data_IF_297634105640
#
_entry.id   IF_297634105640
#
_cell.length_a   1.000
_cell.length_b   1.000
_cell.length_c   1.000
_cell.angle_alpha   90.00
_cell.angle_beta   90.00
_cell.angle_gamma   90.00
#
_symmetry.space_group_name_H-M   'P 1'
#
loop_
_entity.id
_entity.type
_entity.pdbx_description
1 polymer ?
#
# COMPACT_ATOMS: atom_id res chain seq x y z
N UNK A 1 -6.20 26.24 -3.32
CA UNK A 1 -4.84 26.04 -2.77
C UNK A 1 -4.33 25.55 -3.78
N UNK A 2 -3.28 25.41 -3.90
CA UNK A 2 -2.76 24.67 -5.98
C UNK A 2 -2.34 23.31 -4.60
N UNK A 3 -2.57 22.20 -5.31
CA UNK A 3 -1.94 21.04 -4.98
C UNK A 3 -0.70 20.85 -5.17
N UNK A 4 -0.13 20.66 -4.10
CA UNK A 4 1.45 20.41 -3.51
C UNK A 4 2.06 18.98 -4.70
N UNK A 5 3.26 18.94 -5.28
CA UNK A 5 3.56 18.15 -5.91
C UNK A 5 3.45 16.65 -5.36
N UNK A 6 3.65 15.95 -6.18
CA UNK A 6 3.67 13.98 -5.47
C UNK A 6 5.00 13.58 -6.21
N UNK A 7 5.23 12.77 -5.70
CA UNK A 7 6.24 11.76 -5.98
C UNK A 7 6.14 10.16 -5.93
N UNK A 8 6.18 9.31 -6.24
CA UNK A 8 5.85 8.02 -6.38
C UNK A 8 6.69 6.58 -7.41
N UNK A 9 7.12 5.69 -6.87
CA UNK A 9 7.67 4.98 -8.21
C UNK A 9 6.50 4.56 -9.20
N UNK A 10 5.55 4.43 -8.49
CA UNK A 10 3.74 3.63 -9.56
C UNK A 10 3.30 4.79 -9.32
N UNK A 11 3.30 5.11 -11.04
CA UNK A 11 2.62 6.30 -11.94
C UNK A 11 1.68 6.07 -11.08
N UNK A 12 0.18 4.86 -11.13
CA UNK A 12 -0.84 4.64 -10.67
C UNK A 12 -1.03 5.18 -9.30
N UNK A 13 -0.53 5.67 -8.61
CA UNK A 13 -0.24 6.45 -6.86
C UNK A 13 -0.05 7.71 -6.91
N UNK A 14 0.64 8.06 -8.08
CA UNK A 14 1.04 9.80 -8.34
C UNK A 14 0.06 10.47 -8.53
N UNK A 15 -0.54 10.41 -7.43
CA UNK A 15 -2.13 11.61 -7.37
C UNK A 15 -1.90 12.38 -5.86
N UNK A 16 -2.29 13.93 -5.81
CA UNK A 16 -2.45 14.35 -4.64
C UNK A 16 -3.75 14.33 -3.83
N UNK A 17 -4.48 13.26 -4.47
CA UNK A 17 -6.19 13.64 -3.95
C UNK A 17 -6.09 12.10 -3.51
N UNK A 18 -7.21 11.67 -2.81
CA UNK A 18 -7.61 10.78 -2.68
C UNK A 18 -9.73 11.09 -2.91
N UNK A 19 -10.07 9.63 -2.91
CA UNK A 19 -11.96 9.69 -2.79
C UNK A 19 -12.72 10.18 -1.88
N UNK A 20 -13.36 10.69 -2.05
CA UNK A 20 -14.28 11.85 -0.96
C UNK A 20 -14.82 10.24 0.41
N UNK A 21 -15.14 8.89 -0.24
CA UNK A 21 -15.90 7.94 0.32
C UNK A 21 -14.46 7.62 1.31
N UNK A 22 -13.08 7.66 0.93
CA UNK A 22 -11.54 7.42 1.58
C UNK A 22 -11.73 8.24 2.69
N UNK A 23 -11.62 10.05 2.21
CA UNK A 23 -11.57 10.73 3.23
C UNK A 23 -12.99 10.60 4.17
N UNK A 24 -13.56 10.63 3.89
CA UNK A 24 -14.46 10.13 4.91
C UNK A 24 -14.09 9.02 6.31
N UNK A 25 -14.24 7.97 5.63
CA UNK A 25 -14.11 6.68 6.20
C UNK A 25 -12.47 6.52 7.21
N UNK A 26 -11.88 7.32 6.90
CA UNK A 26 -10.68 8.09 8.01
C UNK A 26 -11.64 9.08 8.68
N UNK A 27 -12.18 9.85 8.16
CA UNK A 27 -12.49 10.89 9.21
C UNK A 27 -13.57 9.99 10.81
N UNK A 28 -14.32 8.92 10.32
CA UNK A 28 -14.91 8.80 11.51
C UNK A 28 -14.38 6.83 11.70
N UNK A 29 -12.84 7.09 11.97
CA UNK A 29 -12.01 5.85 12.14
C UNK A 29 -12.34 4.47 11.73
N UNK A 30 -13.18 4.24 10.37
CA UNK A 30 -13.57 3.19 10.08
C UNK A 30 -12.50 2.43 9.08
N UNK A 31 -11.61 2.95 8.46
CA UNK A 31 -10.27 2.83 7.60
C UNK A 31 -9.04 3.74 8.48
N UNK A 32 -7.76 2.82 8.31
CA UNK A 32 -6.64 3.41 8.50
C UNK A 32 -6.02 3.43 7.23
N UNK A 33 -5.15 4.57 6.91
CA UNK A 33 -4.47 5.06 5.78
C UNK A 33 -3.12 4.74 5.85
N UNK A 34 -1.98 4.54 5.64
CA UNK A 34 -0.73 3.88 6.08
C UNK A 34 -0.08 4.66 4.53
N UNK A 35 1.52 4.80 4.45
CA UNK A 35 2.33 4.94 3.72
C UNK A 35 3.50 3.75 3.53
N UNK A 36 3.38 3.29 2.34
CA UNK A 36 4.22 2.83 2.03
C UNK A 36 5.59 3.66 0.82
N UNK A 37 6.89 3.04 1.12
CA UNK A 37 7.79 3.80 0.47
C UNK A 37 8.25 3.21 -0.69
N UNK A 38 8.84 3.89 -1.93
CA UNK A 38 9.48 3.04 -2.90
C UNK A 38 10.00 1.88 -2.79
N UNK A 39 11.31 1.85 -1.83
CA UNK A 39 11.96 0.94 -2.01
C UNK A 39 11.45 -0.14 -1.32
N UNK A 40 10.61 0.01 -0.35
CA UNK A 40 9.70 -1.25 0.22
C UNK A 40 8.43 -1.79 -0.98
N UNK A 41 8.23 -0.68 -1.74
CA UNK A 41 7.04 -1.38 -2.60
C UNK A 41 8.12 -2.80 -3.33
N UNK A 42 9.49 -1.92 -3.95
CA UNK A 42 9.90 -2.84 -4.92
C UNK A 42 10.50 -4.17 -3.98
N UNK A 43 10.92 -3.86 -3.01
CA UNK A 43 11.57 -5.38 -1.82
C UNK A 43 10.08 -5.90 -1.51
N UNK A 44 8.98 -5.81 -1.82
CA UNK A 44 8.06 -6.54 -1.81
C UNK A 44 7.22 -7.31 -3.37
N UNK A 45 8.04 -6.43 -4.19
CA UNK A 45 7.87 -6.48 -5.85
C UNK A 45 8.45 -8.24 -6.26
N UNK A 46 10.00 -7.71 -5.97
CA UNK A 46 10.79 -8.62 -5.69
C UNK A 46 10.92 -9.98 -4.91
N UNK A 47 10.08 -9.83 -4.12
CA UNK A 47 9.85 -10.91 -2.59
C UNK A 47 8.98 -11.95 -3.64
N UNK A 48 7.73 -10.95 -3.80
CA UNK A 48 6.29 -12.08 -4.38
C UNK A 48 6.78 -12.61 -5.37
N UNK A 49 7.92 -12.38 -6.84
CA UNK A 49 8.30 -12.63 -7.67
C UNK A 49 8.98 -13.92 -7.70
N UNK A 50 9.82 -13.85 -6.36
CA UNK A 50 10.67 -14.72 -6.34
C UNK A 50 10.21 -15.94 -5.70
N UNK A 51 9.43 -15.96 -4.88
CA UNK A 51 8.78 -16.86 -3.83
C UNK A 51 7.63 -17.22 -4.56
N UNK A 52 6.64 -16.47 -5.13
CA UNK A 52 5.21 -17.07 -5.28
C UNK A 52 5.58 -17.20 -7.17
N UNK A 53 6.09 -16.74 -7.69
CA UNK A 53 6.48 -16.61 -9.11
C UNK A 53 5.29 -15.87 -9.68
N UNK A 54 4.87 -14.72 -8.64
CA UNK A 54 3.47 -14.09 -9.03
C UNK A 54 4.25 -12.76 -9.53
N UNK A 55 4.40 -11.99 -10.59
CA UNK A 55 5.25 -10.43 -10.71
C UNK A 55 3.71 -9.33 -10.78
N UNK A 56 3.63 -9.03 -9.49
CA UNK A 56 2.52 -8.13 -8.82
C UNK A 56 2.61 -5.98 -10.14
N UNK A 57 1.50 -5.56 -10.00
CA UNK A 57 1.90 -4.57 -10.40
C UNK A 57 2.56 -3.64 -9.40
N UNK A 58 3.01 -2.51 -9.68
CA UNK A 58 3.99 -1.44 -8.33
C UNK A 58 3.14 -0.83 -7.69
N UNK A 59 2.08 -0.52 -8.21
CA UNK A 59 0.43 -0.10 -7.02
C UNK A 59 0.04 -1.26 -6.27
N UNK A 60 0.19 -2.65 -6.59
CA UNK A 60 -0.57 -3.78 -5.70
C UNK A 60 0.68 -4.25 -4.91
N UNK A 61 2.18 -3.74 -5.43
CA UNK A 61 3.36 -4.27 -4.49
C UNK A 61 3.46 -3.19 -3.19
N UNK A 62 3.09 -1.94 -3.20
CA UNK A 62 2.65 -0.96 -2.22
C UNK A 62 1.59 -1.92 -1.04
N UNK A 63 0.40 -2.69 -1.38
CA UNK A 63 -0.62 -3.68 -0.64
C UNK A 63 -0.05 -4.62 0.26
N UNK A 64 1.02 -5.39 -0.56
CA UNK A 64 2.11 -6.62 -0.18
C UNK A 64 3.00 -6.32 0.88
N UNK A 65 3.81 -5.15 0.76
CA UNK A 65 5.00 -4.26 1.34
C UNK A 65 3.97 -4.17 3.19
N UNK A 66 3.11 -3.42 2.94
CA UNK A 66 2.31 -3.50 4.16
C UNK A 66 1.98 -4.43 4.82
N UNK A 67 1.46 -5.54 3.56
CA UNK A 67 0.95 -6.96 4.76
C UNK A 67 1.96 -7.84 5.41
N UNK A 68 3.23 -7.35 4.74
CA UNK A 68 4.42 -7.90 5.05
C UNK A 68 4.98 -7.35 6.52
N UNK A 69 4.62 -6.43 6.56
CA UNK A 69 4.69 -5.58 7.65
C UNK A 69 4.07 -5.72 9.13
N UNK A 70 2.28 -6.01 8.60
CA UNK A 70 1.58 -6.47 9.55
C UNK A 70 1.43 -7.67 10.02
N UNK A 71 1.66 -8.48 9.50
CA UNK A 71 1.44 -9.78 9.37
C UNK A 71 2.12 -10.53 10.65
N UNK A 72 3.66 -9.82 11.13
CA UNK A 72 4.16 -10.42 12.13
C UNK A 72 3.78 -9.97 13.41
N UNK A 73 2.95 -8.94 13.53
CA UNK A 73 1.73 -8.62 14.32
C UNK A 73 0.40 -9.10 14.80
N UNK A 74 0.05 -9.73 14.00
CA UNK A 74 -0.81 -10.91 14.02
C UNK A 74 -0.75 -11.89 14.30
N UNK A 75 -2.00 -13.03 15.02
CA UNK A 75 -1.87 -14.08 15.77
C UNK A 75 -1.96 -15.01 14.13
N UNK A 76 -1.15 -16.17 14.59
CA UNK A 76 -1.19 -17.32 13.55
C UNK A 76 -2.56 -17.37 12.37
N UNK A 77 -3.57 -17.48 13.14
CA UNK A 77 -4.86 -18.05 13.06
C UNK A 77 -6.03 -16.68 12.03
N UNK A 78 -5.53 -15.34 11.77
CA UNK A 78 -5.96 -13.94 11.52
C UNK A 78 -5.84 -14.45 10.29
N UNK A 79 -6.36 -13.86 9.17
CA UNK A 79 -6.57 -13.65 8.00
C UNK A 79 -6.56 -12.31 7.35
N UNK A 80 -5.75 -12.03 6.62
CA UNK A 80 -5.17 -10.98 5.70
C UNK A 80 -6.65 -11.23 4.48
N UNK A 81 -7.12 -9.99 4.52
CA UNK A 81 -7.90 -10.16 2.82
C UNK A 81 -7.41 -9.01 2.46
#
# INVERSE_FOLDING_TARGET
GEPLPTHSISEGLHYPGVGPEHSYLKDIGRAEYVSVTDQESLDAFHRLSKTEGIIPALESAHAIAYALKLAPTMSADQIII
#
